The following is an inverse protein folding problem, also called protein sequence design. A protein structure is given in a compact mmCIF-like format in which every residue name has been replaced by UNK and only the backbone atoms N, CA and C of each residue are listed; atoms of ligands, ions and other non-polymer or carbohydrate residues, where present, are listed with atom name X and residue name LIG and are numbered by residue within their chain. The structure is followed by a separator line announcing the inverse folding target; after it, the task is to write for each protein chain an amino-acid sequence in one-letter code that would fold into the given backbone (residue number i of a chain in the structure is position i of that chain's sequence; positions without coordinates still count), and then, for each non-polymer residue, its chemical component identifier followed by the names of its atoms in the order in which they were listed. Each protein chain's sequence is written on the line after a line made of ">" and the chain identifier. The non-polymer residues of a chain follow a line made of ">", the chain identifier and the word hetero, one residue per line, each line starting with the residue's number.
data_IF_232906179190
#
_entry.id   IF_232906179190
#
_cell.length_a   1.000
_cell.length_b   1.000
_cell.length_c   1.000
_cell.angle_alpha   90.00
_cell.angle_beta   90.00
_cell.angle_gamma   90.00
#
_symmetry.space_group_name_H-M   'P 1'
#
loop_
_entity.id
_entity.type
_entity.pdbx_description
1 polymer ?
#
# COMPACT_ATOMS: atom_id res chain seq x y z
N UNK A 1 -0.09 14.79 -4.99
CA UNK A 1 0.79 13.42 -5.15
C UNK A 1 2.27 13.90 -5.86
N UNK A 2 2.89 14.19 -5.52
CA UNK A 2 3.88 14.74 -6.16
C UNK A 2 5.27 13.93 -5.81
N UNK A 3 6.58 14.12 -6.94
CA UNK A 3 7.59 13.48 -6.73
C UNK A 3 8.65 14.64 -6.75
N UNK A 4 9.80 14.54 -5.96
CA UNK A 4 11.14 15.18 -6.32
C UNK A 4 12.78 14.82 -6.46
N UNK A 5 13.56 14.64 -7.45
CA UNK A 5 14.71 13.99 -6.88
C UNK A 5 15.08 13.61 -5.73
N UNK A 6 16.51 13.01 -5.45
CA UNK A 6 17.07 12.79 -4.79
C UNK A 6 18.52 12.47 -5.11
N UNK A 7 19.41 13.13 -5.08
CA UNK A 7 20.68 12.56 -4.87
C UNK A 7 21.41 11.43 -3.83
N UNK A 8 21.49 10.41 -3.89
CA UNK A 8 21.97 9.33 -2.59
C UNK A 8 23.93 9.69 -2.59
N UNK A 9 24.18 10.40 -2.97
CA UNK A 9 26.14 10.81 -3.00
C UNK A 9 25.87 11.68 -2.05
N UNK A 10 25.20 12.85 -2.63
CA UNK A 10 25.22 14.59 -1.91
C UNK A 10 24.56 14.24 -1.34
N UNK A 11 23.53 13.56 -0.48
CA UNK A 11 22.45 13.88 -0.15
C UNK A 11 21.58 15.33 -0.11
N UNK A 12 21.34 15.48 -1.74
CA UNK A 12 20.19 16.57 -1.85
C UNK A 12 19.02 16.25 -2.53
N UNK A 13 18.44 16.71 -2.49
CA UNK A 13 17.10 16.65 -2.75
C UNK A 13 17.25 17.86 -3.96
N UNK A 14 16.94 17.52 -5.44
CA UNK A 14 16.41 18.63 -6.60
C UNK A 14 15.89 19.74 -6.33
N UNK A 15 15.55 20.67 -7.06
CA UNK A 15 14.86 22.02 -7.25
C UNK A 15 13.56 22.20 -7.85
N UNK A 16 13.04 20.97 -8.33
CA UNK A 16 11.96 20.93 -9.10
C UNK A 16 10.89 19.75 -8.45
N UNK A 17 9.81 19.74 -8.69
CA UNK A 17 8.86 18.81 -7.54
C UNK A 17 7.82 18.80 -8.77
N UNK A 18 7.92 17.18 -9.12
CA UNK A 18 7.05 16.86 -10.47
C UNK A 18 5.41 16.74 -9.51
N UNK A 19 4.31 17.26 -10.05
CA UNK A 19 3.13 16.94 -9.55
C UNK A 19 2.91 15.67 -10.72
N UNK A 20 2.28 14.44 -9.93
CA UNK A 20 1.87 13.02 -10.27
C UNK A 20 0.24 13.07 -10.56
N UNK A 21 0.04 13.38 -9.59
CA UNK A 21 -1.61 13.44 -9.40
C UNK A 21 -2.29 14.85 -8.19
N UNK A 22 -2.94 15.23 -8.83
CA UNK A 22 -3.76 16.83 -8.22
C UNK A 22 -4.84 16.33 -8.57
N UNK A 23 -5.69 16.24 -6.97
CA UNK A 23 -7.40 16.36 -7.32
C UNK A 23 -8.25 17.52 -7.90
N UNK A 24 -7.40 18.89 -7.93
CA UNK A 24 -8.00 19.93 -8.72
C UNK A 24 -8.11 19.89 -10.39
N UNK A 25 -6.74 19.02 -10.22
CA UNK A 25 -6.11 19.13 -12.05
C UNK A 25 -6.63 17.64 -12.51
N UNK A 26 -7.99 16.78 -12.08
CA UNK A 26 -8.22 16.05 -12.46
C UNK A 26 -9.34 16.13 -14.10
N UNK A 27 -8.57 16.57 -14.76
CA UNK A 27 -8.42 16.65 -16.08
C UNK A 27 -8.17 14.76 -16.24
N UNK A 28 -8.64 14.42 -14.94
CA UNK A 28 -8.14 12.56 -14.81
C UNK A 28 -8.75 11.76 -15.93
N UNK A 29 -8.42 11.35 -16.68
CA UNK A 29 -8.59 10.32 -17.75
C UNK A 29 -9.41 8.85 -17.08
N UNK A 30 -9.78 9.32 -15.64
CA UNK A 30 -10.54 8.47 -14.67
C UNK A 30 -11.48 8.65 -13.91
N UNK A 31 -12.72 8.72 -14.61
CA UNK A 31 -13.94 9.05 -13.30
C UNK A 31 -14.06 8.41 -12.25
N UNK A 32 -14.79 9.46 -11.35
CA UNK A 32 -14.62 9.00 -9.74
C UNK A 32 -13.14 9.38 -9.21
N UNK A 33 -11.99 10.07 -9.70
CA UNK A 33 -10.63 10.12 -8.81
C UNK A 33 -10.61 11.63 -8.98
N UNK A 34 -11.44 12.30 -8.94
CA UNK A 34 -11.73 13.85 -8.69
C UNK A 34 -11.99 14.04 -7.31
N UNK A 35 -11.32 14.75 -7.06
CA UNK A 35 -11.60 15.42 -5.39
C UNK A 35 -11.42 14.04 -4.04
N UNK A 36 -10.81 13.35 -4.39
CA UNK A 36 -10.09 12.68 -4.10
C UNK A 36 -8.89 12.47 -3.15
N UNK A 37 -8.41 12.23 -2.20
CA UNK A 37 -7.42 12.16 -0.95
C UNK A 37 -5.79 11.10 -1.53
N UNK A 38 -4.85 11.25 -2.10
CA UNK A 38 -4.27 10.09 -2.04
C UNK A 38 -3.10 10.31 -1.27
N UNK A 39 -2.59 8.51 -0.86
CA UNK A 39 -2.27 8.25 0.47
C UNK A 39 -1.76 6.79 0.18
N UNK A 40 -0.35 6.78 1.08
CA UNK A 40 0.73 5.45 0.73
C UNK A 40 0.87 4.88 -0.47
N UNK A 41 1.58 6.31 -1.58
CA UNK A 41 2.71 5.78 -2.62
C UNK A 41 3.71 5.28 -2.08
N UNK A 42 3.56 4.23 -2.93
CA UNK A 42 4.79 3.18 -2.88
C UNK A 42 5.06 2.91 -4.78
N UNK A 43 6.69 2.98 -4.91
CA UNK A 43 7.10 2.76 -6.22
C UNK A 43 7.69 1.56 -5.96
N UNK A 44 7.36 0.93 -7.16
CA UNK A 44 7.61 -0.76 -7.72
C UNK A 44 9.65 -0.59 -7.33
N UNK A 45 10.31 -1.79 -7.03
CA UNK A 45 11.58 -1.97 -6.99
C UNK A 45 12.34 -1.14 -8.43
N UNK A 46 11.74 -1.91 -9.42
CA UNK A 46 12.21 -1.33 -10.35
C UNK A 46 12.06 -0.34 -11.14
N UNK A 47 11.22 0.57 -9.94
CA UNK A 47 10.86 2.37 -10.72
C UNK A 47 10.25 2.52 -11.87
N UNK A 48 9.37 1.63 -12.09
CA UNK A 48 8.28 1.62 -13.53
C UNK A 48 6.59 2.11 -13.16
N UNK A 49 6.71 1.69 -11.54
CA UNK A 49 5.00 1.55 -11.03
C UNK A 49 5.07 2.39 -9.98
N UNK A 50 4.11 3.14 -9.87
CA UNK A 50 3.75 3.65 -8.24
C UNK A 50 2.72 2.98 -7.98
N UNK A 51 2.23 2.55 -7.22
CA UNK A 51 0.73 2.25 -6.27
C UNK A 51 0.61 3.33 -5.08
N UNK A 52 -1.19 3.63 -4.89
CA UNK A 52 -1.32 4.51 -4.18
C UNK A 52 -2.80 4.50 -3.89
N UNK A 53 -3.41 4.87 -2.79
CA UNK A 53 -4.89 4.13 -2.54
C UNK A 53 -5.13 6.12 -2.51
N UNK A 54 -6.52 6.29 -3.45
CA UNK A 54 -7.39 6.97 -3.25
C UNK A 54 -8.74 7.24 -2.56
N UNK A 55 -9.47 8.00 -1.81
CA UNK A 55 -10.43 7.83 -0.47
C UNK A 55 -11.10 9.29 -0.71
N UNK A 56 -12.19 9.41 -0.32
CA UNK A 56 -12.95 10.65 -0.06
C UNK A 56 -12.33 11.75 1.17
N UNK A 57 -11.64 10.35 1.76
CA UNK A 57 -10.90 11.44 3.06
C UNK A 57 -9.36 10.85 3.51
N UNK A 58 -8.34 11.25 3.61
CA UNK A 58 -7.42 10.96 3.32
C UNK A 58 -6.71 10.44 4.73
N UNK A 59 -7.47 9.89 5.43
CA UNK A 59 -6.71 9.62 7.30
C UNK A 59 -7.49 8.28 7.31
N UNK A 60 -6.48 7.42 7.93
CA UNK A 60 -7.27 6.18 8.20
C UNK A 60 -7.99 5.14 6.84
N UNK A 61 -7.56 5.53 5.61
CA UNK A 61 -7.82 5.35 4.45
C UNK A 61 -8.03 4.00 4.73
N UNK A 62 -7.79 2.75 5.35
CA UNK A 62 -8.14 1.22 6.11
C UNK A 62 -9.90 1.69 6.40
N UNK A 63 -10.33 2.49 6.37
CA UNK A 63 -11.52 2.62 7.48
C UNK A 63 -12.87 2.96 6.60
N UNK A 64 -12.20 3.24 5.40
CA UNK A 64 -12.93 4.03 3.81
C UNK A 64 -13.39 3.34 3.03
N UNK A 65 -14.84 2.38 3.29
CA UNK A 65 -15.23 1.93 1.67
C UNK A 65 -14.70 2.04 0.06
N UNK A 66 -14.78 3.35 0.07
CA UNK A 66 -14.38 4.36 -1.12
C UNK A 66 -12.55 3.87 -1.05
N UNK A 67 -12.02 3.65 -0.68
CA UNK A 67 -10.39 3.64 -0.50
C UNK A 67 -10.11 2.60 -1.41
N UNK A 68 -9.29 2.97 -2.77
CA UNK A 68 -9.33 1.82 -3.90
C UNK A 68 -7.40 1.90 -3.83
N UNK A 69 -7.24 0.84 -4.93
CA UNK A 69 -5.60 1.06 -5.51
C UNK A 69 -6.05 1.94 -6.70
N UNK A 70 -4.76 2.47 -6.81
CA UNK A 70 -4.33 3.11 -8.25
C UNK A 70 -3.26 2.98 -8.56
N UNK A 71 -2.68 3.50 -9.94
CA UNK A 71 -1.50 3.11 -10.29
C UNK A 71 -1.30 4.19 -11.18
N UNK A 72 0.22 4.23 -11.05
CA UNK A 72 0.36 5.62 -12.81
C UNK A 72 2.13 4.55 -13.13
N UNK A 73 1.52 4.45 -14.17
CA UNK A 73 3.05 4.06 -15.25
C UNK A 73 4.12 4.80 -14.98
N UNK A 74 5.09 5.36 -14.62
CA UNK A 74 6.10 6.39 -14.19
C UNK A 74 6.70 6.74 -15.46
N UNK A 75 7.03 5.98 -16.72
CA UNK A 75 7.45 5.94 -17.99
C UNK A 75 6.66 6.88 -18.49
N UNK A 76 5.42 6.68 -18.98
CA UNK A 76 4.13 7.38 -19.10
C UNK A 76 3.45 8.51 -18.92
N UNK A 77 3.39 8.58 -17.37
CA UNK A 77 2.89 9.24 -16.96
C UNK A 77 1.21 8.62 -16.75
N UNK A 78 0.78 7.70 -17.18
CA UNK A 78 -0.85 7.17 -17.41
C UNK A 78 -1.08 6.39 -16.03
N UNK A 79 -2.32 7.49 -15.37
CA UNK A 79 -2.71 6.55 -14.76
C UNK A 79 -4.04 5.48 -14.73
N UNK A 80 -4.02 4.25 -14.22
CA UNK A 80 -5.11 3.41 -13.69
C UNK A 80 -5.68 3.03 -12.61
N UNK A 81 -6.61 3.16 -12.72
CA UNK A 81 -7.61 2.00 -11.21
C UNK A 81 -7.43 0.95 -11.12
N UNK A 82 -6.93 0.46 -10.43
CA UNK A 82 -6.79 -1.17 -10.54
C UNK A 82 -8.22 -1.96 -10.21
N UNK A 83 -8.93 -2.09 -11.33
CA UNK A 83 -10.28 -2.49 -11.35
C UNK A 83 -10.88 -4.02 -10.79
N UNK A 84 -9.41 -4.90 -11.42
CA UNK A 84 -9.23 -6.32 -10.93
C UNK A 84 -8.93 -6.40 -8.99
N UNK A 85 -8.46 -5.05 -8.82
CA UNK A 85 -8.03 -5.52 -7.68
C UNK A 85 -8.71 -5.19 -6.60
N UNK A 86 -9.52 -3.83 -6.65
CA UNK A 86 -10.32 -3.30 -6.04
C UNK A 86 -11.47 -3.79 -6.38
N UNK A 87 -12.66 -3.62 -5.22
CA UNK A 87 -13.57 -4.17 -4.54
C UNK A 87 -15.14 -3.55 -3.65
N UNK A 88 -15.82 -3.47 -3.08
CA UNK A 88 -17.25 -2.81 -2.95
C UNK A 88 -16.48 -2.12 -1.69
N UNK A 89 -15.97 -2.75 -0.80
CA UNK A 89 -14.63 -2.11 0.51
C UNK A 89 -13.49 -2.37 0.17
N UNK A 90 -12.80 -1.52 0.96
CA UNK A 90 -11.43 -1.17 1.30
C UNK A 90 -10.15 -2.00 0.50
N UNK A 91 -9.40 -1.17 -0.31
CA UNK A 91 -8.10 -1.55 -0.39
C UNK A 91 -7.38 -0.71 -0.24
N UNK A 92 -6.15 -0.75 0.66
CA UNK A 92 -5.17 -0.10 1.17
C UNK A 92 -4.09 -0.65 2.03
N UNK A 93 -2.93 -0.30 2.54
CA UNK A 93 -1.76 -0.57 3.13
C UNK A 93 -1.17 -1.46 2.76
N UNK A 94 -0.73 -1.32 1.18
CA UNK A 94 -0.12 -2.30 0.21
C UNK A 94 1.82 -1.70 -0.04
N UNK A 95 2.01 -2.94 -0.15
CA UNK A 95 3.80 -3.36 -0.49
C UNK A 95 4.23 -3.88 -1.47
N UNK A 96 5.55 -3.53 -2.18
CA UNK A 96 5.79 -4.46 -3.66
C UNK A 96 6.89 -5.59 -2.93
N UNK A 97 6.95 -6.53 -3.55
CA UNK A 97 7.60 -7.61 -3.58
C UNK A 97 8.80 -6.90 -4.32
N UNK A 98 10.28 -7.74 -3.82
CA UNK A 98 11.48 -7.11 -4.40
C UNK A 98 11.58 -7.54 -5.48
N UNK A 99 11.06 -8.18 -6.21
CA UNK A 99 10.70 -8.05 -7.89
C UNK A 99 9.95 -7.53 -8.95
N UNK A 100 9.19 -6.47 -8.26
CA UNK A 100 7.97 -6.12 -8.55
C UNK A 100 7.11 -6.69 -8.93
N UNK A 101 6.84 -8.18 -9.15
CA UNK A 101 6.16 -8.65 -10.00
C UNK A 101 4.04 -9.10 -8.54
N UNK A 102 4.83 -9.02 -7.41
CA UNK A 102 3.68 -9.07 -6.35
C UNK A 102 3.31 -8.18 -5.83
N UNK A 103 2.39 -7.83 -5.13
CA UNK A 103 1.43 -6.75 -4.83
C UNK A 103 0.94 -7.46 -3.38
N UNK A 104 1.10 -7.16 -2.17
CA UNK A 104 0.56 -7.60 -0.54
C UNK A 104 0.16 -6.18 -0.02
N UNK A 105 -2.05 -6.33 0.22
CA UNK A 105 -2.16 -5.23 0.64
C UNK A 105 -3.43 -5.76 1.42
N UNK A 106 -4.04 -4.84 2.57
CA UNK A 106 -5.03 -5.17 3.58
C UNK A 106 -6.23 -4.53 2.64
N UNK A 107 -7.43 -5.58 3.01
CA UNK A 107 -8.69 -5.54 2.52
C UNK A 107 -9.86 -6.07 3.26
N UNK A 108 -11.11 -5.37 3.55
CA UNK A 108 -12.18 -6.01 4.20
C UNK A 108 -12.96 -6.87 3.17
N UNK A 109 -13.06 -7.07 2.63
CA UNK A 109 -13.83 -7.29 1.57
C UNK A 109 -14.48 -8.54 2.08
N UNK A 110 -14.04 -9.69 2.80
CA UNK A 110 -14.62 -10.65 3.13
C UNK A 110 -15.86 -10.61 4.13
N UNK A 111 -15.90 -9.63 5.10
CA UNK A 111 -16.47 -9.41 6.31
C UNK A 111 -16.87 -7.86 6.38
N UNK A 112 -16.23 -7.28 5.44
CA UNK A 112 -16.44 -5.57 5.60
C UNK A 112 -15.95 -5.45 7.31
N UNK A 113 -15.12 -6.29 7.85
CA UNK A 113 -15.02 -5.66 9.42
C UNK A 113 -13.68 -5.79 9.84
N UNK A 114 -12.69 -6.63 9.53
CA UNK A 114 -11.49 -7.46 9.50
C UNK A 114 -10.38 -6.91 8.61
N UNK A 115 -9.37 -6.66 8.70
CA UNK A 115 -8.27 -6.71 7.01
C UNK A 115 -7.98 -7.73 7.42
N UNK A 116 -7.75 -8.37 6.27
CA UNK A 116 -6.82 -9.62 5.62
C UNK A 116 -6.14 -9.35 4.73
N UNK A 117 -4.92 -10.04 4.62
CA UNK A 117 -3.77 -9.93 3.48
C UNK A 117 -4.22 -10.23 2.35
N UNK A 118 -4.14 -9.45 1.61
CA UNK A 118 -4.28 -9.97 -0.37
C UNK A 118 -3.00 -10.19 -0.84
N UNK A 119 -2.81 -10.96 -1.55
CA UNK A 119 -1.54 -10.95 -2.90
C UNK A 119 -2.02 -10.86 -3.91
N UNK A 120 -1.64 -10.03 -5.06
CA UNK A 120 -1.49 -10.09 -6.36
C UNK A 120 -0.45 -9.87 -6.96
N UNK A 121 -0.88 -10.83 -8.61
CA UNK A 121 0.34 -10.59 -9.27
C UNK A 121 0.58 -9.66 -10.26
N UNK A 122 1.42 -9.29 -10.48
CA UNK A 122 1.53 -8.01 -11.78
C UNK A 122 2.40 -8.18 -12.59
N UNK A 123 2.35 -8.51 -14.12
CA UNK A 123 3.63 -8.75 -15.17
C UNK A 123 4.02 -7.51 -15.50
N UNK A 124 5.03 -7.88 -16.34
CA UNK A 124 5.86 -6.60 -16.52
C UNK A 124 5.51 -5.79 -17.62
N UNK A 125 3.91 -5.82 -18.00
CA UNK A 125 3.25 -4.54 -18.36
C UNK A 125 2.40 -4.11 -17.66
N UNK A 126 2.40 -4.15 -16.48
CA UNK A 126 1.67 -3.68 -15.56
C UNK A 126 0.13 -4.32 -14.96
N UNK A 127 0.09 -5.00 -15.82
CA UNK A 127 -1.21 -6.16 -15.98
C UNK A 127 -1.34 -6.79 -14.84
N UNK A 128 -2.53 -6.48 -14.03
CA UNK A 128 -2.47 -7.47 -13.03
C UNK A 128 -3.72 -8.40 -13.13
N UNK A 129 -3.24 -9.72 -11.92
CA UNK A 129 -4.21 -11.21 -12.14
C UNK A 129 -4.97 -10.85 -11.08
N UNK A 130 -6.07 -11.74 -10.73
CA UNK A 130 -6.96 -11.73 -9.79
C UNK A 130 -6.49 -12.02 -8.17
N UNK A 131 -6.46 -11.25 -7.46
CA UNK A 131 -6.52 -11.26 -6.12
C UNK A 131 -6.70 -12.22 -5.77
N UNK A 132 -6.31 -12.98 -3.83
CA UNK A 132 -6.51 -13.93 -2.97
C UNK A 132 -5.64 -13.27 -2.39
N UNK A 133 -6.71 -14.28 -0.64
CA UNK A 133 -6.48 -13.64 0.31
C UNK A 133 -5.32 -14.66 0.83
N UNK A 134 -4.46 -14.25 1.77
CA UNK A 134 -2.93 -15.07 2.29
C UNK A 134 -3.46 -15.90 2.28
N UNK A 135 -3.03 -17.25 2.01
CA UNK A 135 -3.48 -19.08 2.19
C UNK A 135 -3.04 -19.02 3.61
N UNK A 136 -3.97 -19.84 4.27
CA UNK A 136 -3.27 -20.73 5.91
C UNK A 136 -3.46 -22.08 5.49
N UNK A 137 -2.89 -22.73 6.82
CA UNK A 137 -3.58 -24.22 6.29
C UNK A 137 -4.59 -24.97 6.87
N UNK A 138 -5.25 -23.90 7.91
CA UNK A 138 -6.74 -24.30 7.74
C UNK A 138 -7.68 -22.74 7.04
N UNK A 139 -8.30 -23.95 5.73
CA UNK A 139 -9.18 -22.74 4.71
C UNK A 139 -10.43 -21.65 5.74
N UNK A 140 -10.77 -22.21 7.06
CA UNK A 140 -11.59 -21.69 7.89
C UNK A 140 -10.83 -20.73 8.51
N UNK A 141 -9.87 -20.69 8.50
CA UNK A 141 -8.77 -19.57 9.60
C UNK A 141 -9.37 -18.51 9.76
N UNK A 142 -10.06 -17.76 8.46
CA UNK A 142 -10.38 -16.54 8.97
C UNK A 142 -11.88 -15.86 9.34
N UNK A 143 -12.55 -17.18 8.82
CA UNK A 143 -14.09 -17.40 9.44
C UNK A 143 -13.90 -17.09 10.97
N UNK A 144 -13.26 -17.33 12.07
CA UNK A 144 -12.82 -17.89 13.17
C UNK A 144 -12.30 -16.53 13.39
N UNK A 145 -10.57 -16.04 12.90
CA UNK A 145 -9.92 -15.19 13.21
C UNK A 145 -10.52 -13.91 13.30
N UNK A 146 -10.72 -13.37 14.83
CA UNK A 146 -11.67 -11.92 15.32
C UNK A 146 -10.94 -11.05 15.20
N UNK A 147 -9.57 -10.60 14.57
CA UNK A 147 -8.34 -10.06 14.64
C UNK A 147 -8.12 -9.12 12.85
N UNK A 148 -8.05 -8.17 13.02
CA UNK A 148 -7.27 -7.07 11.58
C UNK A 148 -5.57 -7.23 11.43
N UNK A 149 -5.53 -7.76 10.24
CA UNK A 149 -3.69 -7.71 9.98
C UNK A 149 -3.90 -5.99 10.17
N UNK A 150 -2.71 -5.39 10.49
CA UNK A 150 -2.30 -4.25 10.13
C UNK A 150 -1.79 -3.79 8.50
N UNK A 151 -0.24 -3.14 8.64
CA UNK A 151 0.14 -3.00 7.01
C UNK A 151 1.09 -4.00 6.89
N UNK A 152 0.36 -5.16 5.72
CA UNK A 152 1.10 -6.11 5.27
C UNK A 152 2.60 -5.81 4.59
N UNK A 153 3.97 -6.58 4.79
CA UNK A 153 5.00 -6.11 4.01
C UNK A 153 5.84 -7.30 3.82
N UNK A 154 6.22 -7.17 2.31
CA UNK A 154 7.17 -8.64 1.85
C UNK A 154 8.75 -8.70 3.08
N UNK A 155 9.17 -9.26 2.93
CA UNK A 155 10.57 -9.06 3.99
C UNK A 155 11.44 -10.22 3.09
N UNK A 156 13.02 -10.34 3.20
CA UNK A 156 13.73 -10.75 2.06
C UNK A 156 14.35 -12.18 3.10
N UNK A 157 14.31 -13.87 2.90
CA UNK A 157 15.06 -14.17 3.96
C UNK A 157 14.05 -14.66 5.43
N UNK A 158 14.20 -15.37 6.00
CA UNK A 158 13.73 -15.89 7.33
C UNK A 158 14.08 -14.37 8.41
N UNK A 159 12.85 -14.28 8.86
CA UNK A 159 12.23 -13.41 10.02
C UNK A 159 13.29 -14.27 11.49
N UNK A 160 14.03 -13.62 11.51
CA UNK A 160 14.64 -14.39 12.70
C UNK A 160 14.52 -13.74 14.19
N UNK A 161 13.81 -12.82 14.29
CA UNK A 161 12.84 -12.07 15.47
C UNK A 161 11.93 -13.15 15.85
N UNK A 162 11.83 -13.83 17.11
CA UNK A 162 11.06 -14.47 17.95
C UNK A 162 9.50 -14.14 17.97
N UNK A 163 8.57 -14.55 17.69
CA UNK A 163 6.99 -13.55 17.88
C UNK A 163 7.14 -13.00 19.42
N UNK A 164 7.43 -14.26 20.20
CA UNK A 164 7.13 -14.11 21.92
C UNK A 164 8.36 -12.79 22.08
N UNK A 165 9.51 -12.72 21.75
CA UNK A 165 10.83 -11.78 21.93
C UNK A 165 9.62 -10.37 21.43
N UNK A 166 9.57 -10.27 20.39
CA UNK A 166 8.80 -8.89 20.05
C UNK A 166 7.71 -8.72 20.88
N UNK A 167 6.37 -9.56 21.60
CA UNK A 167 5.34 -9.40 21.89
C UNK A 167 6.19 -8.83 23.90
N UNK A 168 7.02 -9.31 24.20
CA UNK A 168 7.86 -9.18 25.26
C UNK A 168 8.61 -7.79 25.18
N UNK A 169 9.37 -7.50 24.19
CA UNK A 169 9.91 -6.14 23.97
C UNK A 169 8.94 -4.87 24.29
N UNK A 170 7.72 -5.11 23.27
CA UNK A 170 6.50 -4.09 23.26
C UNK A 170 6.24 -3.88 24.87
N UNK A 171 6.01 -4.75 25.29
CA UNK A 171 5.41 -4.64 27.07
C UNK A 171 6.36 -4.20 27.96
N UNK A 172 7.72 -4.22 27.26
CA UNK A 172 8.52 -3.47 28.70
C UNK A 172 8.27 -2.18 28.40
N UNK A 173 8.48 -1.44 29.68
CA UNK A 173 8.63 0.00 30.17
C UNK A 173 9.54 0.78 28.54
N UNK A 174 9.44 1.73 27.75
CA UNK A 174 10.27 1.96 26.90
C UNK A 174 11.14 2.98 27.71
N UNK A 175 12.44 3.23 27.63
CA UNK A 175 13.36 4.24 27.65
C UNK A 175 13.05 5.55 27.45
N UNK A 176 12.56 6.40 28.01
CA UNK A 176 11.91 7.65 27.54
C UNK A 176 13.05 8.25 26.76
N UNK A 177 13.23 8.78 25.38
CA UNK A 177 14.43 9.82 24.88
C UNK A 177 14.06 11.07 25.87
N UNK A 178 15.21 11.47 26.11
CA UNK A 178 15.31 12.73 26.28
C UNK A 178 15.60 13.45 24.49
N UNK A 179 15.22 14.43 24.67
CA UNK A 179 15.54 15.40 23.65
C UNK A 179 16.21 16.78 24.48
N UNK A 180 17.79 16.82 23.95
CA UNK A 180 18.38 17.40 24.41
C UNK A 180 17.86 18.71 23.60
N UNK A 181 17.97 20.05 24.09
CA UNK A 181 18.01 21.37 23.61
C UNK A 181 18.89 21.85 22.81
#
# INVERSE_FOLDING_TARGET
>A
LCSISFDPETRRFGHQVDTLYSSEQATVQITGAEHKSASFPRVSPDGKQLVFTLSEYGNFSIWHKDADLYRIDLDSGVMHRMDEVNSDDVESYHSWSSNSRWLVFSSRRIDGLYTRPYLVHIDENGKTGKPFVLPQEDPDFYSRFMFSYNIPEFVKGKVEAEVHTIADTARKPGNRIRMEK
#
